data_IF_200278822421
#
_entry.id   IF_200278822421
#
_cell.length_a   1.000
_cell.length_b   1.000
_cell.length_c   1.000
_cell.angle_alpha   90.00
_cell.angle_beta   90.00
_cell.angle_gamma   90.00
#
_symmetry.space_group_name_H-M   'P 1'
#
loop_
_entity.id
_entity.type
_entity.pdbx_description
1 polymer ?
#
# COMPACT_ATOMS: atom_id res chain seq x y z
N UNK A 1 -7.60 -36.68 47.03
CA UNK A 1 -8.91 -36.44 47.94
C UNK A 1 -9.59 -36.34 46.71
N UNK A 2 -10.78 -37.18 46.47
CA UNK A 2 -11.50 -36.74 45.37
C UNK A 2 -12.66 -35.87 45.46
N UNK A 3 -13.21 -34.80 44.53
CA UNK A 3 -14.60 -33.58 44.77
C UNK A 3 -15.44 -34.09 44.21
N UNK A 4 -16.78 -34.33 44.52
CA UNK A 4 -17.91 -34.13 42.96
C UNK A 4 -18.70 -33.82 44.04
N UNK A 5 -19.02 -32.22 44.08
CA UNK A 5 -19.64 -31.19 44.92
C UNK A 5 -19.83 -31.47 46.59
N UNK A 6 -20.69 -32.14 47.28
CA UNK A 6 -20.69 -32.74 48.65
C UNK A 6 -19.97 -34.13 48.89
N UNK A 7 -19.95 -34.98 47.67
CA UNK A 7 -18.93 -36.01 48.26
C UNK A 7 -17.58 -36.10 48.00
N UNK A 8 -16.99 -36.79 48.99
CA UNK A 8 -15.37 -37.06 49.24
C UNK A 8 -15.19 -38.47 49.34
N UNK A 9 -13.82 -38.55 48.73
CA UNK A 9 -13.77 -40.45 48.47
C UNK A 9 -12.08 -39.84 48.25
N UNK A 10 -11.46 -41.65 49.09
CA UNK A 10 -10.00 -41.99 48.51
C UNK A 10 -10.53 -42.99 47.56
N UNK A 11 -9.74 -42.62 46.28
CA UNK A 11 -9.44 -44.03 45.11
C UNK A 11 -7.89 -43.57 45.19
N UNK A 12 -7.20 -44.55 45.28
CA UNK A 12 -5.93 -45.29 44.75
C UNK A 12 -5.52 -44.92 43.16
N UNK A 13 -6.19 -44.06 42.19
CA UNK A 13 -5.63 -43.45 41.08
C UNK A 13 -5.20 -41.82 41.62
N UNK A 14 -4.50 -41.21 40.91
CA UNK A 14 -4.03 -39.93 41.27
C UNK A 14 -5.47 -39.16 40.55
N UNK A 15 -5.22 -38.15 41.21
CA UNK A 15 -6.19 -36.99 40.63
C UNK A 15 -5.59 -36.06 39.47
N UNK A 16 -6.42 -36.37 38.45
CA UNK A 16 -6.13 -35.87 37.52
C UNK A 16 -6.02 -33.97 37.74
N UNK A 17 -6.24 -33.41 38.47
CA UNK A 17 -5.79 -32.35 38.26
C UNK A 17 -4.54 -31.98 39.50
N UNK A 18 -4.31 -32.64 40.50
CA UNK A 18 -2.80 -33.11 40.98
C UNK A 18 -2.22 -33.64 40.07
N UNK A 19 -1.90 -34.39 39.40
CA UNK A 19 -1.56 -34.86 38.10
C UNK A 19 -0.67 -33.78 37.35
N UNK A 20 -1.66 -32.85 37.09
CA UNK A 20 -1.79 -31.38 36.14
C UNK A 20 -0.75 -30.77 36.49
N UNK A 21 -1.05 -30.45 38.10
CA UNK A 21 -0.24 -29.85 38.92
C UNK A 21 1.37 -30.11 39.05
N UNK A 22 1.45 -31.31 38.91
CA UNK A 22 2.91 -32.46 39.10
C UNK A 22 3.66 -31.93 37.46
N UNK A 23 2.68 -32.24 36.64
CA UNK A 23 3.67 -32.39 35.60
C UNK A 23 3.99 -30.69 35.00
N UNK A 24 2.98 -29.91 35.43
CA UNK A 24 2.93 -28.14 35.08
C UNK A 24 4.44 -27.92 36.07
N UNK A 25 4.72 -28.70 37.24
CA UNK A 25 6.07 -28.12 37.91
C UNK A 25 6.56 -28.98 36.97
N UNK A 26 7.06 -29.79 36.68
CA UNK A 26 8.31 -31.23 35.82
C UNK A 26 8.36 -29.98 34.66
N UNK A 27 7.49 -29.28 33.95
CA UNK A 27 8.01 -28.17 33.05
C UNK A 27 8.79 -26.90 33.27
N UNK A 28 8.70 -26.72 34.67
CA UNK A 28 9.82 -25.85 34.96
C UNK A 28 11.29 -25.77 34.34
N UNK A 29 11.47 -27.45 34.57
CA UNK A 29 12.91 -27.93 34.21
C UNK A 29 12.92 -28.23 32.50
N UNK A 30 12.30 -27.84 31.60
CA UNK A 30 12.12 -27.83 30.52
C UNK A 30 11.65 -26.95 29.76
N UNK A 31 12.70 -25.64 29.85
CA UNK A 31 12.05 -23.73 29.51
C UNK A 31 11.99 -24.32 27.57
N UNK A 32 12.46 -25.48 27.11
CA UNK A 32 12.81 -25.52 25.65
C UNK A 32 11.32 -25.51 25.22
N UNK A 33 10.81 -26.50 25.80
CA UNK A 33 9.15 -27.04 25.57
C UNK A 33 8.32 -26.19 25.42
N UNK A 34 8.33 -25.10 26.95
CA UNK A 34 7.24 -24.01 26.39
C UNK A 34 7.70 -23.17 25.35
N UNK A 35 8.82 -23.25 25.10
CA UNK A 35 9.32 -21.59 24.44
C UNK A 35 9.08 -22.43 23.08
N UNK A 36 9.16 -24.03 22.38
CA UNK A 36 8.83 -24.19 21.04
C UNK A 36 7.12 -24.57 21.29
N UNK A 37 6.48 -24.18 22.06
CA UNK A 37 4.99 -24.03 22.15
C UNK A 37 4.79 -23.04 21.55
N UNK A 38 4.99 -22.03 22.84
CA UNK A 38 4.77 -20.59 22.24
C UNK A 38 5.03 -19.99 20.82
N UNK A 39 6.02 -20.65 20.43
CA UNK A 39 6.78 -20.01 19.01
C UNK A 39 5.88 -20.59 18.13
N UNK A 40 5.51 -21.75 18.17
CA UNK A 40 4.37 -22.55 17.17
C UNK A 40 3.46 -21.57 17.36
N UNK A 41 2.98 -21.14 18.42
CA UNK A 41 1.45 -20.10 18.36
C UNK A 41 1.57 -19.04 17.74
N UNK A 42 2.90 -18.52 17.72
CA UNK A 42 3.27 -17.10 17.05
C UNK A 42 2.99 -17.52 16.14
N UNK A 43 4.03 -18.99 15.09
CA UNK A 43 4.45 -19.06 13.92
C UNK A 43 2.54 -18.72 13.57
N UNK A 44 1.79 -19.49 13.88
CA UNK A 44 0.47 -20.02 13.44
C UNK A 44 -0.59 -18.61 13.31
N UNK A 45 -0.23 -17.54 14.35
CA UNK A 45 -0.63 -16.24 14.35
C UNK A 45 -0.18 -15.55 13.16
N UNK A 46 0.80 -15.33 12.82
CA UNK A 46 1.75 -14.90 11.54
C UNK A 46 0.96 -15.62 9.87
N UNK A 47 0.58 -17.03 10.28
CA UNK A 47 0.14 -17.64 9.06
C UNK A 47 -1.39 -17.25 8.70
N UNK A 48 -2.13 -16.78 9.69
CA UNK A 48 -3.62 -16.27 9.63
C UNK A 48 -3.61 -15.14 8.57
N UNK A 49 -2.54 -13.88 9.63
CA UNK A 49 -2.95 -12.58 8.39
C UNK A 49 -1.36 -12.31 8.58
N UNK A 50 -1.55 -11.41 6.97
CA UNK A 50 -0.27 -10.62 7.14
C UNK A 50 -0.39 -8.88 7.28
N UNK A 51 -1.96 -8.66 7.94
CA UNK A 51 -2.21 -7.42 7.69
C UNK A 51 -1.62 -6.54 6.64
N UNK A 52 -1.44 -5.32 6.84
CA UNK A 52 -0.77 -4.48 5.83
C UNK A 52 1.23 -4.29 6.18
N UNK A 53 1.16 -5.63 6.23
CA UNK A 53 2.74 -5.56 5.81
C UNK A 53 3.11 -6.62 4.40
N UNK A 54 3.92 -6.48 3.87
CA UNK A 54 4.80 -7.19 2.46
C UNK A 54 5.01 -8.81 3.27
N UNK A 55 5.51 -8.93 4.61
CA UNK A 55 6.11 -10.34 4.94
C UNK A 55 6.09 -9.93 6.41
N UNK A 56 5.56 -11.04 7.18
CA UNK A 56 5.81 -11.14 8.70
C UNK A 56 6.97 -12.23 9.41
N UNK A 57 7.48 -11.77 10.08
CA UNK A 57 8.45 -12.70 10.25
C UNK A 57 8.90 -13.31 11.90
N UNK A 58 8.12 -14.42 11.67
CA UNK A 58 7.58 -15.23 13.00
C UNK A 58 9.52 -15.94 14.06
N UNK A 59 9.64 -15.20 14.82
CA UNK A 59 11.03 -15.22 15.54
C UNK A 59 12.24 -15.67 14.84
N UNK A 60 12.63 -14.86 14.22
CA UNK A 60 13.73 -15.42 13.11
C UNK A 60 15.31 -15.78 14.10
N UNK A 61 15.73 -16.59 13.50
CA UNK A 61 16.75 -17.25 14.39
C UNK A 61 18.26 -16.44 14.35
N UNK A 62 18.14 -15.60 12.87
CA UNK A 62 19.21 -14.62 12.39
C UNK A 62 18.49 -13.75 11.16
N UNK A 63 19.06 -12.40 10.97
CA UNK A 63 18.97 -11.28 10.73
C UNK A 63 18.77 -12.08 8.93
N UNK A 64 19.54 -12.80 8.53
CA UNK A 64 19.46 -13.49 7.63
C UNK A 64 17.93 -13.84 6.93
N UNK A 65 17.05 -14.58 8.00
CA UNK A 65 15.70 -14.78 8.30
C UNK A 65 14.71 -13.59 7.50
N UNK A 66 15.47 -12.32 7.60
CA UNK A 66 14.63 -10.78 7.14
C UNK A 66 15.13 -10.76 5.61
N UNK A 67 14.37 -10.87 5.16
CA UNK A 67 14.89 -9.77 3.44
C UNK A 67 15.05 -8.57 3.29
N UNK A 68 15.88 -8.53 2.89
CA UNK A 68 16.06 -6.83 2.48
C UNK A 68 15.61 -6.27 1.36
N UNK A 69 14.39 -5.73 1.78
CA UNK A 69 13.57 -5.51 0.04
C UNK A 69 13.07 -3.60 0.48
N UNK A 70 12.21 -3.48 -0.55
CA UNK A 70 11.77 -2.33 -0.10
C UNK A 70 10.27 -2.33 0.34
N UNK A 71 9.40 -3.25 1.31
CA UNK A 71 8.35 -3.30 1.45
C UNK A 71 8.25 -3.43 2.80
N UNK A 72 7.53 -2.59 3.43
CA UNK A 72 6.69 -3.15 5.15
C UNK A 72 6.91 -4.78 5.41
N UNK A 73 7.36 -5.23 6.70
CA UNK A 73 7.94 -6.26 7.10
C UNK A 73 7.96 -5.65 8.70
N UNK A 74 6.79 -6.54 9.30
CA UNK A 74 6.74 -7.16 10.93
C UNK A 74 7.71 -8.32 11.39
N UNK A 75 8.46 -7.26 11.99
CA UNK A 75 9.45 -9.01 12.77
C UNK A 75 9.25 -9.18 14.13
N UNK A 76 8.19 -10.42 14.67
CA UNK A 76 7.92 -10.78 15.75
C UNK A 76 9.48 -11.12 16.37
N UNK A 77 10.03 -10.33 17.41
CA UNK A 77 11.23 -10.77 18.28
C UNK A 77 11.18 -12.20 19.41
N UNK A 78 11.94 -13.15 19.58
CA UNK A 78 12.02 -14.40 20.46
C UNK A 78 11.47 -13.72 22.13
N UNK A 79 11.36 -14.65 22.48
CA UNK A 79 11.18 -14.87 24.36
C UNK A 79 12.14 -14.06 24.93
N UNK A 80 13.50 -14.47 24.39
CA UNK A 80 14.86 -14.17 24.96
C UNK A 80 15.08 -12.74 24.78
N UNK A 81 14.49 -11.94 24.02
CA UNK A 81 14.76 -10.41 23.64
C UNK A 81 13.27 -9.75 23.93
N UNK A 82 13.04 -10.11 25.49
CA UNK A 82 11.94 -9.07 26.20
C UNK A 82 12.14 -7.41 26.06
N UNK A 83 10.95 -6.84 25.88
CA UNK A 83 11.14 -5.37 26.28
C UNK A 83 10.71 -5.46 27.48
N UNK A 84 11.56 -3.58 27.89
CA UNK A 84 11.72 -3.42 29.26
C UNK A 84 11.70 -2.22 29.01
N UNK A 85 10.75 -1.26 29.70
CA UNK A 85 10.75 0.30 29.32
C UNK A 85 12.21 1.24 30.29
N UNK A 86 12.19 0.62 31.25
CA UNK A 86 13.64 1.08 32.25
C UNK A 86 14.58 0.26 32.21
N UNK A 87 15.64 0.39 31.68
CA UNK A 87 17.06 -0.17 32.11
C UNK A 87 17.18 -0.42 30.39
N UNK A 88 18.37 -1.23 30.35
CA UNK A 88 18.85 -1.72 29.25
C UNK A 88 17.82 -2.83 28.29
N UNK A 89 17.07 -2.85 27.15
CA UNK A 89 15.80 -3.73 26.44
C UNK A 89 16.58 -4.48 25.95
N UNK A 90 16.53 -5.47 26.01
CA UNK A 90 17.06 -7.06 25.44
C UNK A 90 16.08 -6.76 23.55
N UNK A 91 14.97 -6.42 23.89
CA UNK A 91 14.32 -6.33 22.39
C UNK A 91 14.52 -5.45 21.60
N UNK A 92 14.85 -3.87 22.10
CA UNK A 92 15.80 -3.11 21.33
C UNK A 92 17.19 -3.00 20.72
N UNK A 93 18.13 -3.36 21.54
CA UNK A 93 19.50 -4.66 20.98
C UNK A 93 19.31 -5.56 19.66
N UNK A 94 18.39 -6.56 20.16
CA UNK A 94 17.85 -7.51 18.88
C UNK A 94 17.18 -6.70 17.91
N UNK A 95 16.16 -5.60 17.97
CA UNK A 95 15.90 -4.52 16.92
C UNK A 95 16.86 -4.36 16.42
N UNK A 96 17.68 -3.19 16.70
CA UNK A 96 18.93 -2.79 16.28
C UNK A 96 19.96 -3.73 15.48
N UNK A 97 20.48 -4.48 16.17
CA UNK A 97 21.03 -6.06 15.50
C UNK A 97 20.16 -5.71 13.71
N UNK A 98 19.36 -6.71 13.87
CA UNK A 98 18.14 -7.23 12.30
C UNK A 98 18.24 -5.44 11.55
N UNK A 99 17.52 -4.36 12.38
CA UNK A 99 17.63 -3.49 11.62
C UNK A 99 18.61 -3.21 10.67
N UNK A 100 19.71 -3.19 11.33
CA UNK A 100 21.70 -2.31 10.77
C UNK A 100 22.25 -3.76 9.83
N UNK A 101 21.53 -4.80 9.99
CA UNK A 101 22.58 -6.25 9.31
C UNK A 101 21.22 -7.23 9.11
N UNK A 102 21.72 -7.60 8.10
CA UNK A 102 21.70 -8.76 7.16
C UNK A 102 22.57 -9.86 7.19
N UNK A 103 22.08 -10.71 8.39
CA UNK A 103 23.26 -11.35 8.38
C UNK A 103 24.30 -11.19 8.64
N UNK A 104 26.03 -10.74 7.51
CA UNK A 104 26.93 -10.34 7.86
C UNK A 104 27.10 -8.81 6.67
N UNK A 105 25.84 -8.50 6.38
CA UNK A 105 25.95 -7.44 5.13
C UNK A 105 25.18 -6.61 5.95
N UNK A 106 25.47 -5.04 5.93
CA UNK A 106 24.91 -3.91 6.61
C UNK A 106 23.72 -3.95 5.47
N UNK A 107 22.24 -3.67 5.98
CA UNK A 107 21.06 -3.12 5.74
C UNK A 107 20.72 -2.17 4.91
N UNK A 108 20.31 -2.29 3.71
CA UNK A 108 19.54 -1.16 3.26
C UNK A 108 18.31 -0.28 3.63
N UNK A 109 17.30 -1.50 3.30
CA UNK A 109 15.79 -0.77 3.32
C UNK A 109 15.77 -0.63 5.10
N UNK A 110 16.39 -0.07 6.03
CA UNK A 110 16.15 -0.19 7.06
C UNK A 110 15.23 0.47 7.60
N UNK A 111 13.97 1.85 6.72
CA UNK A 111 12.95 2.23 7.27
C UNK A 111 11.34 1.30 6.80
N UNK A 112 11.86 -0.17 6.18
CA UNK A 112 11.14 -1.10 5.74
C UNK A 112 10.43 -1.56 7.00
N UNK A 113 11.18 -1.67 8.39
CA UNK A 113 11.40 -2.52 9.47
C UNK A 113 10.61 -1.91 10.30
N UNK A 114 9.60 -2.95 11.18
CA UNK A 114 9.22 -2.61 12.45
C UNK A 114 8.99 -4.08 13.39
N UNK A 115 9.08 -4.26 14.66
CA UNK A 115 9.39 -4.95 15.74
C UNK A 115 8.20 -5.06 16.55
N UNK A 116 7.79 -6.24 17.08
CA UNK A 116 6.74 -6.87 17.87
C UNK A 116 7.72 -7.16 19.09
N UNK A 117 7.59 -6.92 19.94
CA UNK A 117 8.42 -7.65 21.19
C UNK A 117 7.17 -8.05 22.35
N UNK A 118 7.42 -9.57 23.26
CA UNK A 118 7.13 -9.67 24.55
C UNK A 118 7.30 -8.62 26.16
N UNK A 119 6.65 -8.16 26.45
CA UNK A 119 6.41 -7.73 27.71
C UNK A 119 7.60 -8.67 28.58
N UNK A 120 8.46 -8.11 29.68
CA UNK A 120 9.26 -8.82 30.35
C UNK A 120 8.28 -9.10 31.66
N UNK A 121 7.55 -8.60 32.20
CA UNK A 121 6.44 -8.56 33.22
C UNK A 121 5.53 -9.34 32.70
N UNK A 122 5.11 -9.58 31.70
CA UNK A 122 3.97 -11.07 31.78
C UNK A 122 4.65 -12.37 30.80
N UNK A 123 6.12 -12.54 30.70
CA UNK A 123 6.95 -13.41 30.27
C UNK A 123 6.19 -14.71 31.07
N UNK A 124 6.50 -14.61 32.47
CA UNK A 124 6.19 -15.30 33.48
C UNK A 124 4.74 -15.89 33.27
N UNK A 125 3.87 -15.33 33.26
CA UNK A 125 2.72 -15.64 33.32
C UNK A 125 2.14 -16.26 31.77
N UNK A 126 2.95 -16.06 30.80
CA UNK A 126 2.67 -16.33 29.89
C UNK A 126 2.90 -17.91 29.46
N UNK A 127 4.18 -18.19 30.11
CA UNK A 127 5.35 -19.71 30.57
C UNK A 127 3.95 -20.37 31.25
N UNK A 128 3.52 -19.80 32.27
CA UNK A 128 2.85 -20.61 33.58
C UNK A 128 1.67 -20.82 32.76
N UNK A 129 1.11 -20.07 32.16
CA UNK A 129 -0.40 -20.36 31.21
C UNK A 129 -0.18 -21.70 30.10
N UNK A 130 1.04 -21.56 29.40
CA UNK A 130 1.79 -22.73 28.39
C UNK A 130 2.11 -23.85 29.17
N UNK A 131 2.52 -23.96 30.82
CA UNK A 131 2.72 -25.15 30.90
C UNK A 131 2.43 -26.14 31.30
N UNK A 132 0.80 -25.03 31.90
CA UNK A 132 -0.52 -25.90 32.32
C UNK A 132 -1.15 -26.42 30.70
N UNK A 133 -1.39 -25.44 29.88
CA UNK A 133 -1.96 -26.20 28.82
C UNK A 133 -1.14 -27.55 28.14
N UNK A 134 0.18 -27.64 28.14
CA UNK A 134 0.76 -28.88 27.66
C UNK A 134 0.63 -29.62 28.71
N UNK A 135 0.73 -29.74 30.02
CA UNK A 135 0.53 -30.89 31.49
C UNK A 135 -0.91 -31.46 30.94
N UNK A 136 -2.21 -30.82 30.77
CA UNK A 136 -3.07 -31.50 29.95
C UNK A 136 -3.17 -31.80 28.66
N UNK A 137 -2.67 -31.55 28.09
CA UNK A 137 -2.28 -31.63 26.53
C UNK A 137 -1.47 -33.31 26.79
N UNK A 138 -0.54 -33.13 27.84
CA UNK A 138 0.15 -34.25 27.77
C UNK A 138 -0.66 -35.65 28.45
N UNK A 139 -0.90 -35.29 29.64
CA UNK A 139 -2.71 -36.44 30.04
C UNK A 139 -3.24 -37.32 29.29
N UNK A 140 -4.26 -36.13 28.43
CA UNK A 140 -4.86 -36.52 27.32
C UNK A 140 -3.89 -37.28 26.62
N UNK A 141 -3.10 -37.32 26.00
CA UNK A 141 -2.32 -37.69 24.97
C UNK A 141 -1.90 -39.44 26.00
N UNK A 142 -1.66 -39.43 26.82
CA UNK A 142 -1.37 -40.69 27.79
C UNK A 142 -2.85 -41.27 28.63
N UNK A 143 -3.96 -40.87 27.81
CA UNK A 143 -5.43 -41.32 28.60
C UNK A 143 -5.29 -42.67 28.52
N UNK A 144 -4.73 -43.84 27.49
CA UNK A 144 -5.32 -45.25 27.76
C UNK A 144 -3.89 -45.52 28.97
N UNK A 145 -2.53 -44.99 28.76
CA UNK A 145 -1.47 -45.48 30.06
C UNK A 145 -1.87 -44.95 31.40
N UNK A 146 -2.84 -44.21 31.67
CA UNK A 146 -3.08 -43.13 32.88
C UNK A 146 -4.46 -44.60 32.84
N UNK A 147 -5.00 -44.68 31.99
CA UNK A 147 -6.43 -45.65 32.41
C UNK A 147 -7.17 -44.91 32.90
N UNK A 148 -7.81 -43.62 32.25
CA UNK A 148 -8.16 -42.73 32.90
C UNK A 148 -10.01 -42.92 32.52
N UNK A 149 -11.12 -42.78 33.44
CA UNK A 149 -12.31 -43.38 33.54
C UNK A 149 -13.23 -42.47 32.27
N UNK A 150 -13.79 -42.39 31.45
CA UNK A 150 -14.75 -40.83 31.27
C UNK A 150 -15.26 -40.09 31.98
N UNK A 151 -15.42 -40.08 33.18
CA UNK A 151 -15.39 -38.66 33.87
C UNK A 151 -13.77 -37.64 33.94
N UNK A 152 -12.91 -38.36 34.38
CA UNK A 152 -11.51 -38.04 33.91
C UNK A 152 -11.39 -37.40 32.48
N UNK A 153 -11.72 -38.23 31.84
CA UNK A 153 -11.42 -37.86 30.43
C UNK A 153 -11.97 -36.62 30.10
N UNK A 154 -13.27 -36.24 30.55
CA UNK A 154 -14.13 -35.31 30.12
C UNK A 154 -13.43 -34.10 30.79
N UNK A 155 -13.25 -34.32 31.97
CA UNK A 155 -12.69 -33.24 32.85
C UNK A 155 -11.33 -32.60 32.44
N UNK A 156 -10.48 -33.39 31.91
CA UNK A 156 -8.92 -33.59 31.40
C UNK A 156 -9.43 -32.02 30.45
N UNK A 157 -10.17 -33.20 28.61
CA UNK A 157 -10.76 -32.29 28.04
C UNK A 157 -11.00 -30.59 28.16
N UNK A 158 -12.08 -30.96 28.83
CA UNK A 158 -12.47 -29.17 29.71
C UNK A 158 -11.74 -28.27 30.21
N UNK A 159 -10.44 -28.76 30.71
CA UNK A 159 -9.33 -28.20 31.35
C UNK A 159 -8.16 -27.77 30.52
N UNK A 160 -7.97 -28.92 29.73
CA UNK A 160 -7.11 -28.46 27.82
C UNK A 160 -7.59 -26.96 27.57
N UNK A 161 -8.92 -27.23 27.01
CA UNK A 161 -9.61 -25.63 25.97
C UNK A 161 -9.80 -24.92 26.83
N UNK A 162 -10.19 -24.66 28.50
CA UNK A 162 -9.63 -23.61 29.12
C UNK A 162 -8.26 -23.43 29.27
N UNK A 163 -7.83 -24.07 29.61
CA UNK A 163 -5.95 -23.70 29.28
C UNK A 163 -5.79 -23.07 28.02
N UNK A 164 -6.08 -23.77 26.96
CA UNK A 164 -5.58 -23.69 25.28
C UNK A 164 -6.21 -22.09 25.09
N UNK A 165 -7.71 -21.71 25.84
CA UNK A 165 -8.17 -20.00 25.71
C UNK A 165 -7.31 -19.43 26.66
N UNK A 166 -6.92 -19.64 27.40
CA UNK A 166 -6.19 -18.65 28.27
C UNK A 166 -4.51 -18.74 27.75
N UNK A 167 -4.01 -19.14 27.30
CA UNK A 167 -2.63 -18.95 27.01
C UNK A 167 -2.92 -18.45 25.66
N UNK A 168 -3.69 -18.35 25.24
CA UNK A 168 -4.26 -17.59 23.20
C UNK A 168 -4.55 -16.12 24.42
N UNK A 169 -4.92 -15.83 24.98
CA UNK A 169 -5.55 -14.14 25.44
C UNK A 169 -4.02 -14.07 26.15
N UNK A 170 -2.80 -14.60 26.93
CA UNK A 170 -2.06 -14.53 27.72
C UNK A 170 -0.65 -14.18 26.78
N UNK A 171 -0.99 -14.66 25.06
CA UNK A 171 0.09 -14.44 24.33
C UNK A 171 -0.27 -13.19 24.05
N UNK A 172 -1.69 -12.96 23.93
CA UNK A 172 -1.72 -11.58 23.17
C UNK A 172 -1.32 -10.47 23.88
N UNK A 173 -1.55 -10.49 25.43
CA UNK A 173 -0.84 -9.29 26.31
C UNK A 173 0.37 -9.97 26.38
N UNK A 174 1.31 -10.78 26.24
CA UNK A 174 2.58 -10.58 26.21
C UNK A 174 3.50 -9.59 25.16
N UNK A 175 2.97 -10.64 24.17
CA UNK A 175 3.26 -9.91 22.75
C UNK A 175 3.15 -8.35 22.07
N UNK A 176 3.12 -7.26 23.20
CA UNK A 176 2.00 -5.94 23.03
C UNK A 176 3.12 -4.75 22.78
N UNK A 177 4.32 -4.74 22.57
CA UNK A 177 5.12 -4.04 22.55
C UNK A 177 5.69 -3.53 21.08
N UNK A 178 5.64 -2.50 20.54
CA UNK A 178 5.48 -2.72 18.71
C UNK A 178 6.74 -1.65 19.10
N UNK A 179 7.97 -1.87 18.22
CA UNK A 179 8.95 -0.99 18.54
C UNK A 179 9.43 -0.60 16.62
N UNK A 180 9.15 0.57 16.69
CA UNK A 180 8.82 1.69 15.79
C UNK A 180 10.66 2.44 15.71
N UNK A 181 11.36 2.02 14.89
CA UNK A 181 12.69 3.28 14.66
C UNK A 181 11.97 4.49 13.84
N UNK A 182 12.54 5.75 14.76
CA UNK A 182 12.35 7.10 14.69
C UNK A 182 13.40 7.75 14.14
N UNK A 183 13.34 8.85 13.15
CA UNK A 183 14.58 9.64 12.97
C UNK A 183 14.34 10.94 12.88
N UNK A 184 14.16 12.09 13.66
CA UNK A 184 12.71 13.14 13.65
C UNK A 184 13.63 14.33 12.60
N UNK A 185 14.88 14.24 12.74
CA UNK A 185 16.09 15.09 12.14
C UNK A 185 17.11 13.66 11.80
N UNK A 186 17.19 13.98 10.02
CA UNK A 186 18.03 13.62 9.24
C UNK A 186 19.74 13.74 9.53
N UNK A 187 20.05 15.20 10.11
CA UNK A 187 21.34 14.85 10.84
C UNK A 187 21.29 14.08 12.31
N UNK A 188 19.96 14.27 12.85
CA UNK A 188 19.88 13.61 14.21
C UNK A 188 20.52 12.25 14.41
N UNK A 189 20.47 11.20 15.45
CA UNK A 189 20.85 10.00 16.07
C UNK A 189 18.96 9.92 15.74
N UNK A 190 18.79 8.26 15.37
CA UNK A 190 17.71 7.37 15.28
C UNK A 190 17.37 6.57 16.52
N UNK A 191 16.24 7.11 17.17
CA UNK A 191 15.62 6.18 17.64
C UNK A 191 14.76 5.50 17.87
N UNK A 192 13.89 5.24 18.96
CA UNK A 192 12.90 4.07 19.54
C UNK A 192 11.32 4.80 19.64
N UNK A 193 10.75 4.43 19.50
CA UNK A 193 9.03 4.40 19.76
C UNK A 193 8.81 3.19 20.07
N UNK A 194 8.59 3.24 21.72
CA UNK A 194 7.99 1.85 21.85
C UNK A 194 6.35 2.43 21.97
N UNK A 195 5.46 1.66 21.34
CA UNK A 195 4.25 1.81 21.18
C UNK A 195 3.00 0.18 21.77
N UNK A 196 2.17 0.28 23.03
CA UNK A 196 1.56 -0.31 23.55
C UNK A 196 0.52 -0.91 22.82
N UNK A 197 -0.10 -2.23 22.17
CA UNK A 197 -0.97 -2.72 21.29
C UNK A 197 -2.04 -2.69 22.43
N UNK A 198 -3.16 -2.46 21.57
CA UNK A 198 -4.27 -2.06 22.24
C UNK A 198 -5.62 -2.88 20.86
N UNK A 199 -6.72 -3.37 21.01
CA UNK A 199 -7.57 -3.59 20.63
C UNK A 199 -7.32 -5.16 20.34
N UNK A 200 -8.98 -5.03 19.18
CA UNK A 200 -8.72 -6.78 19.05
C UNK A 200 -8.56 -7.04 17.33
N UNK A 201 -8.37 -8.76 17.65
CA UNK A 201 -7.83 -9.15 16.83
C UNK A 201 -6.33 -9.74 17.12
N UNK A 202 -6.20 -10.59 16.03
CA UNK A 202 -4.84 -11.48 15.77
C UNK A 202 -3.81 -10.21 16.36
N UNK A 203 -2.46 -11.08 16.41
CA UNK A 203 -0.80 -10.17 16.49
C UNK A 203 -0.96 -8.97 15.39
N UNK A 204 -0.84 -9.87 14.39
CA UNK A 204 -0.23 -9.02 13.31
C UNK A 204 -1.57 -7.63 13.05
N UNK A 205 -2.57 -8.35 12.91
CA UNK A 205 -3.54 -7.21 12.83
C UNK A 205 -3.90 -5.75 13.43
N UNK A 206 -3.54 -6.12 15.09
CA UNK A 206 -3.03 -5.20 15.98
C UNK A 206 -1.99 -4.63 15.52
N UNK A 207 -1.28 -4.64 15.40
CA UNK A 207 0.06 -4.02 14.78
C UNK A 207 0.44 -3.48 13.91
N UNK A 208 -0.41 -4.09 12.80
CA UNK A 208 -0.80 -2.85 11.66
C UNK A 208 -1.60 -2.13 12.11
N UNK A 209 -2.92 -2.54 12.32
CA UNK A 209 -3.73 -0.93 12.37
C UNK A 209 -3.41 0.26 13.23
N UNK A 210 -2.38 -0.15 14.56
CA UNK A 210 -1.81 0.32 15.35
C UNK A 210 -0.80 1.38 14.45
N UNK A 211 -0.21 0.83 13.76
CA UNK A 211 0.92 1.82 13.13
C UNK A 211 0.08 3.00 11.59
N UNK A 212 -1.09 2.32 11.67
CA UNK A 212 -1.76 3.12 10.67
C UNK A 212 -2.38 4.22 11.36
N UNK A 213 -2.98 3.74 12.01
CA UNK A 213 -3.30 4.92 13.34
C UNK A 213 -2.83 6.19 13.92
N UNK A 214 -1.67 5.53 14.32
CA UNK A 214 -0.77 6.15 14.65
C UNK A 214 0.17 7.26 13.29
N UNK A 215 0.26 6.83 12.40
CA UNK A 215 0.98 7.76 11.46
C UNK A 215 2.30 7.10 11.26
N UNK A 216 3.01 5.83 11.31
CA UNK A 216 3.70 4.81 11.62
C UNK A 216 3.99 4.07 10.74
N UNK A 217 3.18 4.39 9.37
CA UNK A 217 3.14 2.98 8.55
C UNK A 217 2.07 3.87 7.46
N UNK A 218 2.28 4.11 6.28
CA UNK A 218 1.59 4.69 5.04
C UNK A 218 1.03 3.80 4.40
N UNK A 219 -0.66 3.28 4.47
CA UNK A 219 -0.86 2.77 3.25
C UNK A 219 -1.14 3.37 2.09
N UNK A 220 -1.58 4.90 2.02
CA UNK A 220 -1.48 5.70 0.96
C UNK A 220 -0.87 7.06 1.27
N UNK A 221 -0.28 7.87 0.12
CA UNK A 221 0.32 8.90 0.53
C UNK A 221 -0.58 9.85 -0.59
N UNK A 222 -0.63 11.01 -0.23
CA UNK A 222 -1.60 11.99 -0.99
C UNK A 222 -0.06 12.78 -1.70
N UNK A 223 0.24 12.67 -3.42
CA UNK A 223 1.08 14.00 -3.71
C UNK A 223 1.48 15.05 -3.22
N UNK A 224 0.75 16.05 -2.35
CA UNK A 224 0.77 16.68 -1.65
C UNK A 224 2.04 16.58 -0.45
N UNK A 225 2.02 15.30 0.09
CA UNK A 225 2.30 14.91 1.26
C UNK A 225 3.71 14.65 0.79
N UNK A 226 4.02 14.18 -0.09
CA UNK A 226 5.27 13.82 -1.01
C UNK A 226 5.73 15.23 -0.87
N UNK A 227 4.78 15.88 -1.92
CA UNK A 227 5.78 17.34 -2.12
C UNK A 227 6.18 17.68 -0.83
N UNK A 228 5.73 17.99 0.16
CA UNK A 228 6.10 18.57 1.35
C UNK A 228 7.62 17.93 1.92
N UNK A 229 7.22 16.28 1.26
CA UNK A 229 8.46 15.44 2.24
C UNK A 229 10.23 15.81 1.78
N UNK A 230 9.65 16.16 -0.11
CA UNK A 230 10.30 16.53 -1.31
C UNK A 230 11.00 18.00 -0.87
N UNK A 231 10.23 18.44 -0.43
CA UNK A 231 11.02 20.25 0.31
C UNK A 231 11.72 20.20 1.42
N UNK A 232 11.16 19.43 2.44
CA UNK A 232 11.34 19.33 4.03
C UNK A 232 12.96 18.27 3.97
N UNK A 233 13.31 17.72 3.37
CA UNK A 233 14.32 16.67 3.34
C UNK A 233 14.86 16.63 1.84
N UNK A 234 16.43 17.34 1.44
CA UNK A 234 16.64 17.91 0.14
C UNK A 234 16.88 16.14 -0.73
N UNK A 235 15.51 16.03 -0.85
CA UNK A 235 15.32 14.57 -1.53
C UNK A 235 15.28 15.16 -3.45
N UNK A 236 15.48 16.38 -3.67
CA UNK A 236 15.52 16.99 -4.96
C UNK A 236 16.97 16.77 -5.60
N UNK A 237 17.81 16.50 -6.22
CA UNK A 237 19.08 16.29 -7.08
C UNK A 237 19.57 17.39 -7.57
N UNK A 238 19.35 18.54 -7.76
CA UNK A 238 19.12 19.75 -8.50
C UNK A 238 17.61 20.40 -8.89
N UNK A 239 17.44 20.06 -9.99
CA UNK A 239 16.13 20.49 -10.74
C UNK A 239 14.92 19.22 -10.34
N UNK A 240 15.43 18.12 -10.55
CA UNK A 240 14.88 16.76 -10.60
C UNK A 240 15.03 16.12 -9.85
N UNK A 241 14.30 14.75 -9.79
CA UNK A 241 14.87 13.34 -8.81
C UNK A 241 14.39 12.09 -9.51
N UNK A 242 14.70 11.19 -9.54
CA UNK A 242 14.56 9.98 -9.99
C UNK A 242 13.55 9.20 -9.48
N UNK A 243 12.57 8.86 -10.18
CA UNK A 243 11.13 8.19 -9.36
C UNK A 243 11.55 6.93 -8.59
N UNK A 244 12.83 5.95 -9.38
CA UNK A 244 12.89 5.06 -8.87
C UNK A 244 14.22 5.03 -7.31
N UNK A 245 14.84 6.32 -7.65
CA UNK A 245 15.63 6.63 -6.28
C UNK A 245 14.96 7.25 -5.38
N UNK A 246 13.84 7.60 -5.88
CA UNK A 246 13.41 7.80 -4.38
C UNK A 246 12.12 6.88 -3.86
N UNK A 247 11.63 5.85 -4.78
CA UNK A 247 11.59 4.36 -3.49
C UNK A 247 12.51 3.87 -2.69
N UNK A 248 13.98 4.10 -3.18
CA UNK A 248 14.88 4.18 -2.47
C UNK A 248 14.94 4.48 -0.90
N UNK A 249 14.92 5.80 -1.52
CA UNK A 249 15.27 6.88 -0.43
C UNK A 249 14.16 6.66 0.51
N UNK A 250 13.15 6.45 0.43
CA UNK A 250 11.77 5.91 1.37
C UNK A 250 11.93 4.60 2.08
N UNK A 251 12.72 3.83 1.69
CA UNK A 251 12.63 2.64 1.85
C UNK A 251 14.22 2.46 2.68
N UNK A 252 14.86 3.13 2.32
CA UNK A 252 16.11 3.50 3.00
C UNK A 252 16.42 4.62 4.51
N UNK A 253 15.94 5.28 4.23
CA UNK A 253 16.22 6.43 5.53
C UNK A 253 14.81 6.62 6.24
N UNK A 254 15.08 6.68 7.73
CA UNK A 254 14.20 5.98 8.62
C UNK A 254 13.13 7.44 8.95
N UNK A 255 14.16 9.02 8.56
CA UNK A 255 13.62 10.23 9.11
C UNK A 255 12.19 10.33 7.40
N UNK A 256 12.13 9.23 6.41
CA UNK A 256 11.30 9.77 5.55
C UNK A 256 10.17 8.71 5.70
N UNK A 257 8.52 8.79 5.85
CA UNK A 257 7.65 8.39 6.20
C UNK A 257 7.95 6.85 5.50
N UNK A 258 7.84 6.11 6.58
CA UNK A 258 7.28 4.74 6.44
C UNK A 258 6.11 3.79 5.60
N UNK A 259 6.23 3.43 4.15
CA UNK A 259 5.42 2.82 3.56
C UNK A 259 5.39 1.59 3.28
N UNK A 260 4.10 1.18 3.08
CA UNK A 260 3.72 -0.13 3.02
C UNK A 260 4.30 -0.56 1.53
N UNK A 261 4.40 -0.36 0.51
CA UNK A 261 4.90 -1.18 -0.41
C UNK A 261 5.38 0.38 -1.26
N UNK A 262 6.50 -0.25 -2.84
CA UNK A 262 6.79 1.07 -3.81
C UNK A 262 5.23 1.77 -4.11
N UNK A 263 4.00 0.54 -4.40
CA UNK A 263 2.75 1.41 -4.93
C UNK A 263 2.49 2.51 -3.91
N UNK A 264 2.30 2.57 -2.84
CA UNK A 264 2.01 4.15 -2.41
C UNK A 264 2.70 5.12 -2.22
N UNK A 265 3.86 4.94 -2.77
CA UNK A 265 4.62 5.90 -3.26
C UNK A 265 4.53 6.69 -4.73
N UNK A 266 4.54 5.46 -5.53
CA UNK A 266 4.00 5.68 -7.02
C UNK A 266 2.53 6.73 -7.23
N UNK A 267 1.29 5.83 -6.63
CA UNK A 267 0.14 6.50 -6.76
C UNK A 267 0.67 7.99 -5.85
N UNK A 268 1.00 8.13 -5.50
CA UNK A 268 1.61 9.71 -4.37
C UNK A 268 1.76 10.42 -5.71
N UNK A 269 2.82 10.11 -6.72
CA UNK A 269 4.04 10.54 -7.63
C UNK A 269 3.02 10.75 -8.69
N UNK A 270 1.89 9.94 -9.10
CA UNK A 270 0.90 10.21 -10.05
C UNK A 270 -0.28 10.91 -9.85
N UNK A 271 -0.45 11.16 -8.28
CA UNK A 271 -1.49 11.99 -7.35
C UNK A 271 -1.14 13.56 -7.87
N UNK A 272 0.06 13.87 -7.41
CA UNK A 272 0.62 14.76 -7.43
C UNK A 272 1.24 15.72 -9.03
N UNK A 273 1.41 14.82 -9.84
CA UNK A 273 1.78 14.90 -11.03
C UNK A 273 -0.05 15.48 -11.66
N UNK A 274 -1.36 14.91 -11.16
CA UNK A 274 -2.64 15.17 -11.65
C UNK A 274 -3.32 16.43 -11.23
N UNK A 275 -2.68 16.80 -10.30
CA UNK A 275 -3.03 18.45 -9.21
C UNK A 275 -2.96 18.64 -10.00
N UNK A 276 -4.46 19.85 -10.55
CA UNK A 276 -4.96 20.90 -11.27
C UNK A 276 -3.78 22.57 -10.14
N UNK A 277 -3.36 22.22 -8.93
CA UNK A 277 -2.70 23.21 -8.44
C UNK A 277 -1.12 22.78 -8.43
N UNK A 278 -0.54 21.63 -9.44
CA UNK A 278 0.81 21.13 -9.35
C UNK A 278 2.02 22.10 -9.02
N UNK A 279 1.66 23.32 -9.19
CA UNK A 279 2.59 24.27 -9.04
C UNK A 279 2.74 24.86 -7.99
N UNK A 280 1.86 24.72 -6.82
CA UNK A 280 1.98 25.05 -5.63
C UNK A 280 2.16 23.64 -4.81
N UNK A 281 1.10 22.61 -5.00
CA UNK A 281 0.99 21.46 -4.23
C UNK A 281 1.82 20.44 -4.78
N UNK A 282 2.28 20.26 -5.88
CA UNK A 282 2.41 19.41 -6.90
C UNK A 282 3.71 19.58 -7.07
N UNK A 283 4.26 18.48 -8.32
CA UNK A 283 5.56 18.66 -9.10
C UNK A 283 4.90 18.22 -10.73
N UNK A 284 5.89 18.65 -11.51
CA UNK A 284 5.58 17.80 -12.58
C UNK A 284 6.66 16.47 -13.39
N UNK A 285 6.21 15.31 -14.20
CA UNK A 285 6.46 14.41 -14.64
C UNK A 285 7.60 14.53 -15.90
N UNK A 286 8.66 14.09 -15.94
CA UNK A 286 9.26 13.75 -17.20
C UNK A 286 9.90 12.37 -17.58
N UNK A 287 9.74 11.53 -18.94
CA UNK A 287 10.18 10.68 -19.18
C UNK A 287 11.99 10.76 -18.92
N UNK A 288 12.37 11.67 -19.42
CA UNK A 288 14.21 11.63 -19.52
C UNK A 288 14.75 13.09 -19.47
N UNK A 289 15.61 13.29 -19.03
CA UNK A 289 16.41 14.74 -19.53
C UNK A 289 17.80 14.77 -20.60
N UNK A 290 17.25 15.86 -21.24
CA UNK A 290 18.42 15.68 -22.13
C UNK A 290 19.36 16.80 -22.11
N UNK A 291 20.21 16.39 -21.54
CA UNK A 291 21.91 16.94 -21.67
C UNK A 291 22.21 18.12 -22.49
N UNK A 292 21.93 17.68 -23.49
CA UNK A 292 22.60 18.66 -24.44
C UNK A 292 21.56 19.80 -25.16
N UNK A 293 20.65 19.16 -25.02
CA UNK A 293 19.51 20.27 -25.33
C UNK A 293 18.88 21.18 -24.10
N UNK A 294 19.30 20.61 -22.66
CA UNK A 294 19.14 21.06 -21.40
C UNK A 294 17.32 20.86 -21.29
N UNK A 295 17.09 20.05 -21.70
CA UNK A 295 15.18 20.31 -21.98
C UNK A 295 14.81 18.65 -21.18
N UNK A 296 13.77 19.14 -20.69
CA UNK A 296 13.30 17.72 -20.18
C UNK A 296 12.01 17.28 -21.37
N UNK A 297 12.36 15.35 -22.09
CA UNK A 297 11.57 15.07 -22.45
C UNK A 297 10.05 14.86 -21.98
N UNK A 298 9.11 14.81 -22.90
CA UNK A 298 7.83 13.65 -22.15
C UNK A 298 7.67 14.78 -20.92
N UNK A 299 7.35 15.90 -20.80
CA UNK A 299 7.07 16.73 -19.51
C UNK A 299 5.69 16.73 -19.36
N UNK A 300 5.42 16.35 -18.34
CA UNK A 300 4.10 16.70 -18.07
C UNK A 300 3.11 16.97 -16.51
N UNK A 301 2.40 17.76 -16.68
CA UNK A 301 1.97 18.46 -15.51
C UNK A 301 0.22 18.28 -15.17
N UNK A 302 -0.76 18.44 -14.09
CA UNK A 302 -2.12 18.45 -14.24
C UNK A 302 -3.09 17.74 -15.13
N UNK A 303 -1.99 16.67 -15.72
CA UNK A 303 -2.64 15.17 -16.58
C UNK A 303 -2.42 14.07 -15.51
N UNK A 304 -3.40 12.63 -16.31
CA UNK A 304 -2.99 11.79 -15.71
C UNK A 304 -1.82 10.83 -16.20
N UNK A 305 -0.94 10.42 -15.36
CA UNK A 305 0.37 9.42 -15.68
C UNK A 305 -0.27 7.85 -15.32
N UNK A 306 0.66 6.66 -15.62
CA UNK A 306 0.50 5.52 -15.39
C UNK A 306 2.06 5.22 -15.05
N UNK A 307 2.36 4.65 -13.71
CA UNK A 307 3.89 4.52 -13.06
C UNK A 307 3.88 3.11 -13.06
N UNK A 308 4.47 2.08 -13.06
CA UNK A 308 4.85 0.88 -12.77
C UNK A 308 5.22 1.00 -11.18
N UNK A 309 4.62 0.13 -10.36
CA UNK A 309 5.19 0.08 -8.92
C UNK A 309 6.13 -0.54 -8.89
N UNK A 310 6.85 -1.47 -9.61
CA UNK A 310 7.83 -2.40 -9.37
C UNK A 310 9.15 -1.45 -9.88
N UNK A 311 9.24 -0.60 -11.38
CA UNK A 311 10.45 -0.15 -11.28
C UNK A 311 9.56 1.10 -12.17
N UNK A 312 9.49 2.30 -11.09
CA UNK A 312 8.86 3.67 -11.77
C UNK A 312 10.02 4.31 -12.53
N UNK A 313 10.09 4.35 -14.01
CA UNK A 313 10.22 4.90 -14.84
C UNK A 313 10.59 6.39 -14.51
N UNK A 314 11.27 7.82 -15.23
CA UNK A 314 11.31 9.40 -15.19
C UNK A 314 11.49 9.77 -14.16
N UNK A 315 11.37 11.02 -14.39
CA UNK A 315 11.89 12.03 -13.14
C UNK A 315 10.70 12.77 -12.73
N UNK A 316 10.88 13.16 -11.18
CA UNK A 316 10.22 14.05 -10.44
C UNK A 316 10.69 15.35 -11.07
N UNK A 317 9.76 16.84 -11.25
CA UNK A 317 10.37 18.01 -11.82
C UNK A 317 10.06 18.88 -10.85
N UNK A 318 11.47 19.87 -10.58
CA UNK A 318 10.76 20.97 -10.15
C UNK A 318 9.87 21.67 -10.39
N UNK A 319 8.81 21.88 -9.53
CA UNK A 319 7.02 22.66 -10.87
C UNK A 319 7.68 24.07 -11.23
N UNK A 320 8.56 25.33 -10.66
CA UNK A 320 9.38 25.99 -11.30
C UNK A 320 9.90 25.92 -12.61
N UNK A 321 10.39 25.18 -12.49
CA UNK A 321 11.47 24.53 -13.75
C UNK A 321 10.83 24.19 -15.08
N UNK A 322 9.59 22.66 -14.60
CA UNK A 322 9.06 22.59 -15.53
C UNK A 322 7.96 23.45 -15.92
N UNK A 323 7.01 24.78 -15.27
CA UNK A 323 7.00 25.99 -15.95
C UNK A 323 7.74 26.34 -16.82
N UNK A 324 9.33 26.93 -16.37
CA UNK A 324 9.43 27.58 -17.40
C UNK A 324 9.83 26.98 -18.68
N UNK A 325 10.30 25.75 -19.12
CA UNK A 325 10.44 24.79 -20.06
C UNK A 325 8.50 24.98 -20.64
N UNK A 326 7.25 24.61 -20.30
CA UNK A 326 6.42 24.83 -20.53
C UNK A 326 5.70 26.08 -21.43
N UNK A 327 5.84 27.27 -21.12
CA UNK A 327 6.28 28.66 -20.94
C UNK A 327 6.93 28.35 -22.58
N UNK A 328 8.12 28.23 -22.68
CA UNK A 328 8.83 28.18 -23.51
C UNK A 328 8.38 27.88 -25.17
N UNK A 329 8.07 26.78 -24.86
CA UNK A 329 7.60 25.67 -25.99
C UNK A 329 6.01 26.21 -26.21
N UNK A 330 5.42 26.80 -25.41
CA UNK A 330 3.69 27.67 -26.11
C UNK A 330 4.35 28.36 -26.60
N UNK A 331 5.13 29.08 -26.94
CA UNK A 331 6.27 30.80 -27.02
C UNK A 331 6.31 30.42 -28.66
N UNK A 332 7.09 29.17 -28.29
CA UNK A 332 8.02 28.85 -29.48
C UNK A 332 7.50 28.00 -30.42
N UNK A 333 6.22 27.25 -30.41
CA UNK A 333 5.57 26.84 -31.70
C UNK A 333 5.12 27.77 -33.02
N UNK A 334 5.59 27.55 -33.53
CA UNK A 334 5.42 28.62 -34.78
C UNK A 334 3.91 27.96 -35.45
N UNK A 335 3.45 29.12 -35.49
CA UNK A 335 2.02 29.20 -36.02
C UNK A 335 1.79 28.46 -37.72
N UNK A 336 1.44 27.08 -37.84
CA UNK A 336 1.44 26.98 -39.47
C UNK A 336 0.55 28.08 -40.17
N UNK A 337 1.82 29.06 -41.21
CA UNK A 337 1.58 29.96 -41.92
C UNK A 337 0.89 29.26 -43.78
N UNK A 338 -0.09 30.18 -43.89
CA UNK A 338 -0.66 30.06 -45.34
C UNK A 338 -1.92 30.83 -45.55
N UNK A 339 -2.24 32.04 -45.95
CA UNK A 339 -1.05 32.16 -47.45
C UNK A 339 -1.33 33.98 -47.47
N UNK A 340 -0.24 34.62 -47.80
CA UNK A 340 0.30 35.85 -48.04
C UNK A 340 -0.90 36.32 -49.98
N UNK A 341 -0.99 37.68 -49.41
CA UNK A 341 -1.21 38.53 -49.95
C UNK A 341 -1.49 40.02 -49.78
N UNK A 342 -0.34 40.53 -50.31
CA UNK A 342 -0.11 41.62 -50.28
C UNK A 342 -1.38 42.74 -50.51
N UNK A 343 -1.10 44.51 -49.80
CA UNK A 343 -0.04 44.92 -50.01
C UNK A 343 -0.51 46.05 -48.41
N UNK A 344 0.75 47.16 -48.68
CA UNK A 344 0.54 47.68 -47.35
C UNK A 344 0.17 49.41 -47.92
N UNK A 345 -0.40 50.02 -47.16
CA UNK A 345 -0.96 51.53 -46.74
C UNK A 345 -0.52 52.04 -45.72
N UNK A 346 0.52 52.86 -45.36
CA UNK A 346 1.09 53.37 -44.33
C UNK A 346 -0.05 54.77 -44.15
N UNK A 347 0.07 55.70 -43.31
CA UNK A 347 -0.87 56.35 -42.18
C UNK A 347 -0.99 57.65 -42.57
N UNK A 348 -1.92 58.58 -42.38
CA UNK A 348 -2.26 60.22 -41.82
C UNK A 348 -3.70 59.96 -41.95
N UNK A 349 -4.34 60.96 -41.56
CA UNK A 349 -3.64 62.30 -39.80
C UNK A 349 -5.07 63.09 -39.65
N UNK A 350 -5.35 63.33 -38.36
CA UNK A 350 -5.95 64.54 -37.83
C UNK A 350 -7.38 64.29 -37.89
N UNK A 351 -7.47 65.11 -36.27
CA UNK A 351 -8.80 65.39 -36.51
C UNK A 351 -9.37 65.79 -34.88
N UNK A 352 -8.81 66.66 -34.04
CA UNK A 352 -8.99 67.11 -32.95
C UNK A 352 -10.26 68.22 -32.55
N UNK A 353 -11.15 67.77 -31.89
CA UNK A 353 -11.86 68.84 -31.15
C UNK A 353 -13.22 68.01 -30.42
N UNK A 354 -13.16 67.68 -28.88
CA UNK A 354 -13.31 68.82 -27.33
C UNK A 354 -14.73 69.01 -27.65
N UNK A 355 -14.83 68.64 -25.80
CA UNK A 355 -16.24 69.68 -24.95
C UNK A 355 -17.44 68.86 -24.81
N UNK A 356 -17.71 68.31 -23.18
CA UNK A 356 -19.03 67.88 -23.07
C UNK A 356 -19.01 67.43 -22.33
N UNK A 357 -18.52 67.83 -20.29
CA UNK A 357 -19.02 67.20 -19.46
C UNK A 357 -20.41 67.33 -18.62
N UNK A 358 -21.19 66.37 -18.65
CA UNK A 358 -21.79 66.14 -17.37
C UNK A 358 -21.74 65.13 -16.57
N UNK A 359 -21.29 65.22 -15.20
CA UNK A 359 -21.28 63.90 -14.20
C UNK A 359 -22.84 63.68 -13.68
N UNK A 360 -23.49 62.42 -14.26
CA UNK A 360 -24.23 61.98 -12.89
C UNK A 360 -23.86 60.80 -13.11
N UNK A 361 -24.19 59.99 -11.69
CA UNK A 361 -23.78 59.17 -10.99
C UNK A 361 -24.97 58.13 -10.87
N UNK A 362 -25.09 57.16 -11.12
CA UNK A 362 -26.28 55.54 -10.78
C UNK A 362 -25.29 54.05 -10.95
N UNK A 363 -24.95 53.96 -10.01
CA UNK A 363 -24.91 52.33 -9.65
C UNK A 363 -24.29 51.27 -10.63
N UNK A 364 -23.55 50.08 -10.06
CA UNK A 364 -23.36 49.10 -9.90
C UNK A 364 -23.51 48.26 -12.00
N UNK A 365 -22.77 48.06 -12.79
CA UNK A 365 -21.88 47.38 -12.82
C UNK A 365 -21.04 46.33 -13.23
N UNK A 366 -20.76 45.09 -12.72
CA UNK A 366 -20.04 44.09 -12.46
C UNK A 366 -19.34 43.62 -13.78
N UNK A 367 -18.25 43.17 -14.07
CA UNK A 367 -17.72 43.34 -15.82
C UNK A 367 -18.28 41.63 -16.00
N UNK A 368 -19.13 41.20 -17.33
CA UNK A 368 -19.35 40.12 -17.33
C UNK A 368 -18.66 38.49 -17.35
N UNK A 369 -19.35 37.50 -17.22
CA UNK A 369 -19.10 36.40 -17.25
C UNK A 369 -19.01 36.02 -18.48
N UNK A 370 -17.92 35.57 -18.89
CA UNK A 370 -18.20 34.52 -20.42
C UNK A 370 -18.73 33.26 -20.57
N UNK A 371 -19.82 33.82 -20.88
CA UNK A 371 -20.90 32.44 -21.45
C UNK A 371 -20.31 31.01 -21.68
N UNK A 372 -19.99 30.27 -20.84
CA UNK A 372 -19.57 28.98 -21.01
C UNK A 372 -20.21 27.86 -22.36
N UNK A 373 -19.50 27.60 -22.68
CA UNK A 373 -20.15 27.44 -24.17
C UNK A 373 -20.61 25.54 -23.85
N UNK A 374 -21.73 25.75 -24.33
CA UNK A 374 -22.46 24.14 -24.04
C UNK A 374 -22.64 23.21 -25.41
N UNK A 375 -21.65 22.49 -24.80
CA UNK A 375 -21.72 21.10 -25.80
C UNK A 375 -22.66 20.23 -25.64
N UNK A 376 -23.19 19.88 -26.59
CA UNK A 376 -24.81 19.29 -26.89
C UNK A 376 -24.12 17.73 -27.45
N UNK A 377 -23.01 17.49 -28.46
CA UNK A 377 -22.76 16.54 -28.63
C UNK A 377 -21.57 15.50 -28.33
N UNK A 378 -21.69 14.46 -28.23
CA UNK A 378 -20.34 13.47 -27.98
C UNK A 378 -19.95 12.81 -28.99
N UNK A 379 -19.04 12.53 -29.77
CA UNK A 379 -18.22 11.45 -30.80
C UNK A 379 -17.18 11.28 -30.69
N UNK A 380 -16.65 9.55 -30.68
CA UNK A 380 -15.72 9.28 -30.04
C UNK A 380 -15.38 7.97 -30.69
N UNK A 381 -13.98 7.76 -31.27
CA UNK A 381 -13.32 6.65 -32.10
C UNK A 381 -12.60 5.89 -30.93
N UNK A 382 -12.77 4.69 -30.39
CA UNK A 382 -11.62 4.23 -30.07
C UNK A 382 -11.00 3.12 -30.65
N UNK A 383 -9.68 2.36 -30.76
CA UNK A 383 -9.01 1.22 -31.44
C UNK A 383 -8.75 0.59 -30.40
N UNK A 384 -9.42 -0.91 -30.91
CA UNK A 384 -9.42 -1.53 -29.41
C UNK A 384 -7.86 -2.85 -29.73
N UNK A 385 -7.57 -3.13 -29.03
CA UNK A 385 -6.43 -4.20 -28.83
C UNK A 385 -7.46 -5.84 -29.22
N UNK A 386 -7.23 -6.06 -30.68
CA UNK A 386 -8.07 -7.45 -31.09
C UNK A 386 -7.98 -8.43 -30.31
N UNK A 387 -6.60 -8.66 -29.50
CA UNK A 387 -6.50 -9.70 -28.27
C UNK A 387 -7.16 -9.67 -27.08
N UNK A 388 -7.18 -8.54 -26.79
CA UNK A 388 -7.73 -7.86 -25.10
C UNK A 388 -9.63 -6.94 -25.52
N UNK A 389 -9.83 -6.84 -26.72
CA UNK A 389 -10.99 -6.35 -27.15
C UNK A 389 -12.12 -6.28 -25.88
N UNK A 390 -12.15 -7.88 -25.17
CA UNK A 390 -13.34 -7.67 -24.51
C UNK A 390 -13.02 -6.62 -23.20
N UNK A 391 -11.93 -6.84 -22.88
CA UNK A 391 -11.36 -5.83 -21.38
C UNK A 391 -11.58 -4.47 -22.11
N UNK A 392 -11.31 -3.86 -22.96
CA UNK A 392 -10.83 -2.85 -23.75
C UNK A 392 -12.23 -2.25 -23.76
N UNK A 393 -12.94 -2.95 -24.35
CA UNK A 393 -14.32 -2.44 -24.23
C UNK A 393 -15.71 -2.56 -23.04
N UNK A 394 -14.88 -3.42 -21.97
CA UNK A 394 -15.42 -3.04 -20.76
C UNK A 394 -15.29 -1.86 -19.72
N UNK A 395 -13.76 -1.56 -20.05
CA UNK A 395 -13.56 -0.27 -19.61
C UNK A 395 -14.01 1.19 -20.22
N UNK A 396 -14.03 1.06 -21.70
CA UNK A 396 -14.77 2.04 -22.21
C UNK A 396 -16.28 2.18 -21.84
N UNK A 397 -16.89 1.03 -21.54
CA UNK A 397 -18.43 0.68 -21.05
C UNK A 397 -18.01 1.38 -19.86
N UNK A 398 -17.58 1.54 -18.84
CA UNK A 398 -17.03 1.47 -17.49
C UNK A 398 -16.60 3.64 -17.13
N UNK A 399 -16.00 3.41 -18.18
CA UNK A 399 -15.15 5.26 -18.05
C UNK A 399 -15.81 6.32 -18.83
N UNK A 400 -16.64 5.69 -19.87
CA UNK A 400 -17.34 6.71 -20.93
C UNK A 400 -18.49 5.88 -21.05
N UNK A 401 -19.02 5.63 -21.15
CA UNK A 401 -20.69 4.80 -21.35
C UNK A 401 -21.32 5.31 -20.44
N UNK A 402 -21.15 4.94 -19.36
CA UNK A 402 -21.93 4.67 -18.13
C UNK A 402 -22.18 6.58 -17.66
N UNK A 403 -21.15 7.15 -17.75
CA UNK A 403 -21.30 8.46 -17.65
C UNK A 403 -22.17 9.38 -18.52
N UNK A 404 -22.52 8.41 -19.70
CA UNK A 404 -23.05 9.13 -20.90
C UNK A 404 -24.79 8.78 -21.09
N UNK A 405 -24.65 7.74 -20.42
CA UNK A 405 -25.87 6.65 -19.62
C UNK A 405 -26.60 7.50 -18.54
N UNK A 406 -25.95 8.03 -17.46
CA UNK A 406 -26.22 8.61 -16.01
C UNK A 406 -26.85 9.27 -16.51
N UNK A 407 -26.86 10.33 -17.41
CA UNK A 407 -27.44 11.91 -18.26
C UNK A 407 -28.80 11.76 -18.22
N UNK A 408 -29.79 11.97 -17.82
CA UNK A 408 -31.62 12.40 -17.90
C UNK A 408 -31.57 12.89 -19.52
N UNK A 409 -32.59 12.02 -19.73
CA UNK A 409 -32.88 12.26 -21.99
C UNK A 409 -31.46 12.06 -22.67
N UNK A 410 -30.33 11.44 -22.41
CA UNK A 410 -29.38 11.18 -23.05
C UNK A 410 -29.46 9.69 -24.16
N UNK A 411 -29.62 10.17 -25.58
CA UNK A 411 -29.35 9.08 -26.15
C UNK A 411 -28.13 8.69 -26.18
N UNK A 412 -28.00 7.48 -26.34
CA UNK A 412 -26.56 6.79 -26.43
C UNK A 412 -26.27 5.42 -26.95
N UNK A 413 -25.84 5.91 -28.42
CA UNK A 413 -25.87 4.75 -29.63
C UNK A 413 -24.08 4.30 -29.55
N UNK A 414 -24.14 2.91 -29.29
CA UNK A 414 -22.74 2.57 -29.62
C UNK A 414 -22.58 1.20 -30.38
N UNK A 415 -21.42 1.39 -31.54
CA UNK A 415 -21.23 0.62 -32.89
C UNK A 415 -20.22 0.30 -32.61
N UNK A 416 -19.92 -1.38 -32.87
CA UNK A 416 -18.39 -1.83 -32.76
C UNK A 416 -18.26 -2.07 -34.58
N UNK A 417 -17.54 -1.71 -34.48
CA UNK A 417 -17.16 -1.53 -36.06
C UNK A 417 -15.11 -2.64 -36.23
N UNK A 418 -15.57 -3.84 -36.87
CA UNK A 418 -14.33 -4.68 -37.11
C UNK A 418 -13.99 -4.48 -38.00
N UNK A 419 -12.48 -4.21 -39.08
CA UNK A 419 -12.10 -4.10 -40.53
C UNK A 419 -10.92 -5.00 -39.89
N UNK A 420 -10.53 -6.13 -40.71
CA UNK A 420 -9.42 -6.88 -41.44
C UNK A 420 -9.57 -6.94 -42.98
N UNK A 421 -7.80 -6.77 -43.15
CA UNK A 421 -7.46 -6.72 -43.80
C UNK A 421 -6.10 -7.78 -44.49
N UNK A 422 -6.46 -8.86 -45.11
CA UNK A 422 -5.43 -9.53 -45.79
C UNK A 422 -4.92 -9.69 -47.32
N UNK A 423 -3.92 -9.24 -47.16
CA UNK A 423 -3.97 -8.68 -48.98
C UNK A 423 -3.67 -9.89 -49.96
N UNK A 424 -3.73 -11.07 -49.39
CA UNK A 424 -3.44 -12.77 -50.14
C UNK A 424 -4.47 -13.15 -50.13
N UNK A 425 -6.02 -12.55 -49.37
CA UNK A 425 -7.56 -12.94 -49.34
C UNK A 425 -7.84 -14.14 -48.25
N UNK A 426 -8.66 -13.78 -48.03
CA UNK A 426 -9.70 -14.64 -47.00
C UNK A 426 -9.91 -16.47 -47.73
N UNK A 427 -8.85 -17.06 -46.78
CA UNK A 427 -8.82 -18.84 -46.80
C UNK A 427 -10.89 -18.55 -46.97
N UNK A 428 -11.09 -19.99 -47.58
CA UNK A 428 -12.94 -19.81 -48.00
C UNK A 428 -13.76 -20.89 -46.71
N UNK A 429 -12.64 -21.38 -45.72
CA UNK A 429 -12.84 -22.06 -44.76
C UNK A 429 -13.26 -20.62 -42.98
N UNK A 430 -12.37 -19.87 -43.64
CA UNK A 430 -12.67 -18.32 -42.62
C UNK A 430 -13.97 -17.95 -42.89
N UNK A 431 -13.78 -17.45 -44.21
CA UNK A 431 -14.76 -16.62 -45.11
C UNK A 431 -16.45 -17.55 -43.85
N UNK A 432 -16.58 -18.75 -44.12
CA UNK A 432 -17.78 -19.36 -44.14
C UNK A 432 -17.73 -19.31 -42.58
N UNK A 433 -16.95 -19.54 -41.97
CA UNK A 433 -17.02 -19.52 -39.95
C UNK A 433 -17.50 -18.11 -39.97
N UNK A 434 -16.72 -16.98 -40.41
CA UNK A 434 -16.67 -15.82 -39.92
C UNK A 434 -18.42 -15.02 -40.52
N UNK A 435 -18.82 -15.61 -41.74
CA UNK A 435 -20.32 -15.42 -42.34
C UNK A 435 -21.17 -16.04 -41.29
N UNK A 436 -21.17 -17.31 -40.82
CA UNK A 436 -21.57 -18.60 -39.77
C UNK A 436 -22.40 -17.59 -38.58
N UNK A 437 -21.02 -17.30 -38.07
CA UNK A 437 -21.04 -16.53 -37.00
C UNK A 437 -21.70 -14.67 -36.73
N UNK A 438 -21.38 -14.15 -38.32
CA UNK A 438 -21.88 -12.78 -38.02
C UNK A 438 -23.62 -13.17 -38.16
N UNK A 439 -24.05 -13.87 -38.72
CA UNK A 439 -25.57 -14.22 -38.85
C UNK A 439 -25.80 -14.78 -37.17
N UNK A 440 -25.87 -15.31 -36.81
CA UNK A 440 -25.86 -15.86 -35.34
C UNK A 440 -25.49 -14.96 -34.89
N UNK A 441 -24.67 -14.02 -34.42
CA UNK A 441 -24.78 -12.66 -33.71
C UNK A 441 -25.29 -11.45 -33.95
N UNK A 442 -26.29 -11.54 -35.31
CA UNK A 442 -27.33 -10.77 -35.73
C UNK A 442 -26.36 -9.28 -36.31
N UNK A 443 -25.65 -9.30 -36.96
CA UNK A 443 -24.87 -8.19 -37.58
C UNK A 443 -25.94 -7.29 -38.18
N UNK A 444 -25.70 -6.11 -38.26
CA UNK A 444 -26.55 -5.41 -39.20
C UNK A 444 -26.24 -5.26 -40.28
N UNK A 445 -24.68 -4.83 -40.20
CA UNK A 445 -24.51 -5.49 -42.16
C UNK A 445 -23.04 -5.68 -42.01
N UNK A 446 -22.67 -6.84 -42.79
CA UNK A 446 -21.20 -7.49 -42.94
C UNK A 446 -21.16 -7.95 -44.44
N UNK A 447 -20.01 -7.97 -44.90
CA UNK A 447 -19.97 -8.50 -45.86
C UNK A 447 -18.27 -8.88 -46.28
N UNK A 448 -17.79 -9.79 -47.33
CA UNK A 448 -16.13 -9.56 -47.41
C UNK A 448 -16.30 -9.11 -48.83
N UNK A 449 -16.00 -8.03 -49.70
CA UNK A 449 -15.68 -7.32 -50.84
C UNK A 449 -14.23 -7.85 -51.28
N UNK A 450 -14.02 -7.92 -52.53
CA UNK A 450 -13.36 -8.72 -53.66
C UNK A 450 -12.28 -7.55 -54.17
N UNK A 451 -12.27 -6.39 -54.00
CA UNK A 451 -11.54 -5.36 -53.88
C UNK A 451 -12.00 -4.26 -53.57
#
# INVERSE_FOLDING_TARGET
LYTDGTRYWYAPQPNVNSLAEERAEQLKFQPDRVAEEIERRVREEVRRSSGHFAGVHAIPRSSQEVPDEPAARLVILGLDAPYQRNGESPALSAAAQILEWRGNQPRTYRNALVFLAVDRTQLDGLDEAVRRYLAWDSILQEREALNLDPHQTRTAEQQRAAADTTVSLRLLEAFQWLLVPEQPDPQGDMGWVAVRLQGAGNLVERASKKLVADGHLYTQLGGNVLRIQLDRVPLWRGDHVEARQLVEDFFRYVYLPRLRDPSVLVAAMEDGVRLLTWMQDGFAYAESYDEGAGRYRGLRAGEGLSLSPDAPAGLLVRPEVARRQLEAELVSRPVPGGGEGGQPVTPDQTGVSVAGVVVESRADQQPASTAQRVLRRFYGRAALDPTRSGRDAAQIAQEIIAHLVALPDAKVRVTLEIEAQLPDGFPEHVVRTVRENCNTLKFEYHDFEEE
#
